data_IF_864255742043
#
_entry.id   IF_864255742043
#
_cell.length_a   1.000
_cell.length_b   1.000
_cell.length_c   1.000
_cell.angle_alpha   90.00
_cell.angle_beta   90.00
_cell.angle_gamma   90.00
#
_symmetry.space_group_name_H-M   'P 1'
#
loop_
_entity.id
_entity.type
_entity.pdbx_description
1 polymer ?
#
# COMPACT_ATOMS: atom_id res chain seq x y z
N UNK A 1 4.42 -4.73 34.13
CA UNK A 1 4.52 -4.64 32.92
C UNK A 1 3.82 -3.19 32.76
N UNK A 2 4.09 -2.28 32.01
CA UNK A 2 3.20 -1.69 31.78
C UNK A 2 3.15 -1.24 30.22
N UNK A 3 2.46 -2.40 29.13
CA UNK A 3 2.65 -2.19 27.80
C UNK A 3 1.24 -2.20 26.96
N UNK A 4 0.35 -1.61 27.96
CA UNK A 4 -0.95 -1.31 27.00
C UNK A 4 -1.26 0.16 27.13
N UNK A 5 -0.96 1.23 27.56
CA UNK A 5 -1.02 2.08 28.39
C UNK A 5 -0.87 3.03 26.75
N UNK A 6 0.42 2.98 26.14
CA UNK A 6 0.77 3.75 24.84
C UNK A 6 -0.14 3.82 23.68
N UNK A 7 -0.81 2.70 23.24
CA UNK A 7 -1.56 2.65 22.20
C UNK A 7 -2.89 3.53 22.22
N UNK A 8 -3.36 3.91 23.42
CA UNK A 8 -5.03 4.09 23.33
C UNK A 8 -4.53 5.70 23.30
N UNK A 9 -3.49 6.45 24.20
CA UNK A 9 -2.78 7.95 23.82
C UNK A 9 -2.65 8.23 22.88
N UNK A 10 -2.68 7.89 21.47
CA UNK A 10 -1.99 7.98 20.44
C UNK A 10 -3.05 8.04 19.17
N UNK A 11 -4.13 7.06 19.13
CA UNK A 11 -5.37 7.51 18.85
C UNK A 11 -6.05 8.60 19.30
N UNK A 12 -6.17 8.64 20.25
CA UNK A 12 -6.72 9.80 21.11
C UNK A 12 -6.58 11.26 21.00
N UNK A 13 -5.01 11.40 20.58
CA UNK A 13 -4.61 12.56 19.92
C UNK A 13 -4.52 13.03 19.04
N UNK A 14 -5.15 12.17 17.78
CA UNK A 14 -4.47 12.48 16.54
C UNK A 14 -5.70 13.32 16.17
N UNK A 15 -7.54 13.17 16.84
CA UNK A 15 -8.35 14.32 16.63
C UNK A 15 -9.04 13.44 15.42
N UNK A 16 -8.50 12.61 15.08
CA UNK A 16 -9.36 11.93 13.26
C UNK A 16 -10.54 10.63 14.24
N UNK A 17 -9.65 9.96 15.55
CA UNK A 17 -10.15 9.15 16.16
C UNK A 17 -11.02 9.42 17.31
N UNK A 18 -11.11 10.56 17.92
CA UNK A 18 -12.09 11.02 19.12
C UNK A 18 -13.48 10.74 19.21
N UNK A 19 -13.61 10.46 20.24
CA UNK A 19 -14.68 10.10 20.50
C UNK A 19 -15.49 9.16 19.77
N UNK A 20 -15.16 8.61 18.72
CA UNK A 20 -15.87 7.24 18.05
C UNK A 20 -15.11 6.08 18.50
N UNK A 21 -13.96 5.66 18.59
CA UNK A 21 -12.64 4.86 18.46
C UNK A 21 -13.17 3.79 19.07
N UNK A 22 -13.61 3.92 20.24
CA UNK A 22 -14.35 2.58 20.84
C UNK A 22 -15.04 1.69 19.99
N UNK A 23 -16.16 2.61 18.96
CA UNK A 23 -16.90 2.11 18.44
C UNK A 23 -17.14 1.66 16.73
N UNK A 24 -15.91 2.16 16.09
CA UNK A 24 -15.66 2.10 14.69
C UNK A 24 -14.40 1.31 14.79
N UNK A 25 -13.99 0.79 13.85
CA UNK A 25 -12.14 -0.01 13.26
C UNK A 25 -11.97 1.05 12.12
N UNK A 26 -11.15 1.59 12.36
CA UNK A 26 -10.33 2.54 11.51
C UNK A 26 -9.81 1.74 10.36
N UNK A 27 -9.71 2.29 9.20
CA UNK A 27 -9.19 1.35 8.25
C UNK A 27 -8.63 2.51 7.16
N UNK A 28 -7.29 2.68 6.78
CA UNK A 28 -6.73 2.95 5.88
C UNK A 28 -6.64 2.76 4.36
N UNK A 29 -7.93 4.03 3.88
CA UNK A 29 -7.97 3.50 2.43
C UNK A 29 -7.39 4.24 1.50
N UNK A 30 -6.08 5.35 1.56
CA UNK A 30 -5.68 5.90 0.66
C UNK A 30 -4.53 5.27 -0.16
N UNK A 31 -3.98 4.35 0.27
CA UNK A 31 -2.94 3.30 -0.58
C UNK A 31 -1.85 2.66 0.19
N UNK A 32 -1.08 1.73 -0.30
CA UNK A 32 0.06 1.17 0.53
C UNK A 32 1.12 2.43 0.73
N UNK A 33 1.43 3.09 -0.16
CA UNK A 33 2.12 4.20 0.08
C UNK A 33 1.92 5.04 1.63
N UNK A 34 0.86 5.05 1.91
CA UNK A 34 0.60 5.81 2.91
C UNK A 34 0.44 5.11 4.28
N UNK A 35 0.97 3.65 4.23
CA UNK A 35 1.30 2.83 5.28
C UNK A 35 1.99 3.71 6.64
N UNK A 36 2.92 4.11 6.28
CA UNK A 36 3.71 4.71 7.86
C UNK A 36 3.15 6.01 8.46
N UNK A 37 2.04 6.67 7.23
CA UNK A 37 1.03 7.44 8.06
C UNK A 37 0.17 7.21 8.81
N UNK A 38 -0.34 6.10 8.10
CA UNK A 38 -1.70 5.31 8.90
C UNK A 38 -1.23 4.73 10.85
N UNK A 39 0.20 4.49 10.22
CA UNK A 39 0.72 3.80 11.63
C UNK A 39 1.12 4.71 12.53
N UNK A 40 1.46 6.11 12.26
CA UNK A 40 2.19 7.21 12.96
C UNK A 40 1.02 7.52 13.92
N UNK A 41 -0.09 7.44 13.39
CA UNK A 41 -1.26 8.22 13.96
C UNK A 41 -2.47 6.85 14.30
N UNK A 42 -1.91 6.10 14.78
CA UNK A 42 -2.68 4.84 15.42
C UNK A 42 -3.82 4.05 14.56
N UNK A 43 -4.29 4.57 13.58
CA UNK A 43 -4.87 3.31 12.36
C UNK A 43 -3.77 2.10 12.49
N UNK A 44 -4.31 0.91 12.53
CA UNK A 44 -3.47 -0.29 12.66
C UNK A 44 -3.88 -1.48 11.46
N UNK A 45 -4.88 -0.71 10.16
CA UNK A 45 -5.56 -1.98 9.17
C UNK A 45 -5.66 -0.61 7.60
N UNK A 46 -5.13 -1.40 6.88
CA UNK A 46 -5.71 -0.82 5.54
C UNK A 46 -5.96 -1.74 4.70
N UNK A 47 -6.39 -1.00 3.77
CA UNK A 47 -6.66 -1.69 2.23
C UNK A 47 -5.38 -1.66 1.40
N UNK A 48 -4.77 -2.85 0.41
CA UNK A 48 -3.53 -3.11 0.06
C UNK A 48 -4.39 -3.31 -1.55
N UNK A 49 -3.90 -2.47 -2.24
CA UNK A 49 -3.77 -2.59 -4.01
C UNK A 49 -3.05 -3.91 -4.20
N UNK A 50 -1.45 -3.69 -3.63
CA UNK A 50 -0.39 -4.03 -4.04
C UNK A 50 -0.63 -6.12 -3.52
N UNK A 51 -1.39 -6.26 -2.78
CA UNK A 51 -2.00 -7.77 -2.02
C UNK A 51 -2.53 -8.19 -3.22
N UNK A 52 -2.85 -7.42 -4.65
CA UNK A 52 -3.22 -8.39 -5.79
C UNK A 52 -2.11 -9.45 -6.46
N UNK A 53 -1.28 -8.82 -6.06
CA UNK A 53 -0.26 -9.12 -7.22
C UNK A 53 0.88 -9.96 -6.14
N UNK A 54 1.20 -9.01 -5.29
CA UNK A 54 2.49 -9.13 -4.03
C UNK A 54 2.08 -9.21 -2.62
N UNK A 55 0.39 -10.34 -2.43
CA UNK A 55 0.51 -10.75 -0.86
C UNK A 55 1.29 -10.09 0.14
N UNK A 56 2.09 -11.08 0.06
CA UNK A 56 3.33 -10.93 0.87
C UNK A 56 4.32 -10.01 1.33
N UNK A 57 4.49 -8.92 0.40
CA UNK A 57 4.88 -7.56 0.28
C UNK A 57 4.12 -6.49 1.01
N UNK A 58 2.56 -6.82 0.68
CA UNK A 58 1.36 -6.22 1.54
C UNK A 58 1.82 -6.86 2.82
N UNK A 59 1.89 -7.82 3.58
CA UNK A 59 2.09 -8.24 5.05
C UNK A 59 3.25 -7.60 5.52
N UNK A 60 4.35 -7.86 4.98
CA UNK A 60 5.38 -6.94 5.25
C UNK A 60 5.28 -5.66 5.73
N UNK A 61 4.49 -5.03 4.93
CA UNK A 61 4.21 -3.58 5.05
C UNK A 61 3.74 -3.43 6.69
N UNK A 62 2.81 -4.09 6.67
CA UNK A 62 1.60 -4.48 8.40
C UNK A 62 2.89 -4.81 9.35
N UNK A 63 3.60 -5.95 9.38
CA UNK A 63 4.28 -6.54 10.00
C UNK A 63 5.20 -5.16 10.37
N UNK A 64 6.32 -4.90 9.67
CA UNK A 64 7.34 -3.72 9.70
C UNK A 64 6.55 -2.42 10.55
N UNK A 65 5.33 -1.69 10.15
CA UNK A 65 4.50 -0.90 10.14
C UNK A 65 4.31 -0.86 12.02
N UNK A 66 3.68 -2.45 12.16
CA UNK A 66 2.96 -2.28 13.58
C UNK A 66 3.99 -2.91 14.69
N UNK A 67 5.39 -3.23 14.38
CA UNK A 67 6.71 -3.35 15.13
C UNK A 67 7.14 -2.33 15.41
N UNK A 68 6.84 -1.22 14.40
CA UNK A 68 7.60 -0.05 14.89
C UNK A 68 9.17 0.07 14.22
N UNK A 69 9.38 -0.58 13.35
CA UNK A 69 10.55 -0.57 12.70
C UNK A 69 10.82 0.07 11.43
N UNK A 70 10.66 1.44 11.70
CA UNK A 70 10.67 2.35 10.77
C UNK A 70 11.88 2.37 10.04
N UNK A 71 12.86 1.90 9.62
CA UNK A 71 14.26 1.91 9.50
C UNK A 71 13.96 1.18 8.23
N UNK A 72 13.35 -0.12 8.24
CA UNK A 72 13.17 -1.19 7.47
C UNK A 72 12.06 -1.01 6.45
N UNK A 73 10.97 -0.91 7.35
CA UNK A 73 9.94 -0.20 6.65
C UNK A 73 9.75 0.83 5.39
N UNK A 74 11.22 2.29 5.96
CA UNK A 74 11.38 2.80 5.04
C UNK A 74 12.03 2.27 3.62
N UNK A 75 13.15 1.78 4.06
CA UNK A 75 13.79 0.83 3.06
C UNK A 75 12.83 0.00 1.57
N UNK A 76 12.05 -0.88 2.58
CA UNK A 76 11.24 -1.77 1.65
C UNK A 76 10.43 -0.45 1.09
N UNK A 77 9.67 0.70 1.28
CA UNK A 77 8.99 1.60 1.05
C UNK A 77 9.65 1.75 -0.22
N UNK A 78 10.90 2.41 -0.19
CA UNK A 78 11.42 2.88 -1.61
C UNK A 78 11.80 2.53 -2.51
N UNK A 79 12.29 1.49 -2.08
CA UNK A 79 12.77 0.23 -2.82
C UNK A 79 11.71 -0.29 -3.95
N UNK A 80 10.30 -0.73 -3.65
CA UNK A 80 9.49 -1.91 -4.11
C UNK A 80 8.25 -0.61 -4.13
N UNK A 81 7.63 -0.20 -3.39
CA UNK A 81 6.09 1.13 -2.90
C UNK A 81 6.11 1.95 -3.75
N UNK A 82 7.03 3.02 -3.40
CA UNK A 82 7.43 4.47 -4.66
C UNK A 82 7.64 4.39 -5.75
N UNK A 83 8.51 3.39 -6.36
CA UNK A 83 8.32 3.78 -7.60
C UNK A 83 6.93 3.30 -7.99
N UNK A 84 5.87 2.33 -7.94
CA UNK A 84 4.85 1.97 -8.21
C UNK A 84 4.00 3.02 -8.04
N UNK A 85 4.00 3.42 -6.85
CA UNK A 85 3.25 4.94 -7.17
C UNK A 85 3.79 5.87 -7.59
N UNK A 86 4.99 6.54 -7.79
CA UNK A 86 5.36 7.37 -8.94
C UNK A 86 4.91 7.03 -10.36
N UNK A 87 5.04 5.98 -10.97
CA UNK A 87 4.41 5.74 -12.14
C UNK A 87 2.62 5.73 -12.34
N UNK A 88 2.05 5.46 -11.08
CA UNK A 88 0.39 5.55 -10.80
C UNK A 88 -0.20 6.92 -10.71
N UNK A 89 0.67 8.01 -10.21
CA UNK A 89 0.74 9.13 -9.82
C UNK A 89 0.36 9.95 -11.53
N UNK A 90 1.03 9.59 -12.62
CA UNK A 90 1.52 10.26 -13.83
C UNK A 90 0.32 10.27 -14.70
N UNK A 91 -0.68 9.67 -14.03
CA UNK A 91 -2.25 9.93 -14.93
C UNK A 91 -2.94 9.92 -14.01
N UNK A 92 -4.44 10.27 -13.56
CA UNK A 92 -5.77 9.71 -12.78
C UNK A 92 -6.21 8.45 -13.63
N UNK A 93 -6.28 7.51 -12.93
CA UNK A 93 -6.77 5.70 -13.25
C UNK A 93 -5.76 5.14 -13.49
N UNK A 94 -4.45 5.47 -13.81
CA UNK A 94 -2.97 4.62 -13.28
C UNK A 94 -3.21 3.26 -12.48
N UNK A 95 -3.72 4.06 -11.13
CA UNK A 95 -3.82 3.26 -10.21
C UNK A 95 -4.47 1.89 -9.82
N UNK A 96 -5.07 2.15 -10.94
CA UNK A 96 -5.93 0.74 -11.76
C UNK A 96 -5.63 0.11 -12.66
N UNK A 97 -5.13 0.66 -13.94
CA UNK A 97 -4.68 0.65 -14.77
C UNK A 97 -2.73 -0.16 -14.70
N UNK A 98 -2.35 -0.03 -14.17
CA UNK A 98 -0.84 -0.22 -13.62
C UNK A 98 -1.16 -1.64 -12.60
N UNK A 99 -2.18 -1.79 -11.90
CA UNK A 99 -2.19 -3.07 -11.26
C UNK A 99 -2.74 -4.04 -11.85
N UNK A 100 -4.02 -3.74 -13.12
CA UNK A 100 -4.06 -4.73 -14.14
C UNK A 100 -3.02 -5.33 -14.58
N UNK A 101 -2.56 -4.34 -15.11
CA UNK A 101 -1.54 -4.86 -16.19
C UNK A 101 -0.17 -5.59 -15.03
N UNK A 102 -0.26 -5.54 -13.86
CA UNK A 102 0.78 -6.56 -13.11
C UNK A 102 0.19 -7.78 -12.80
N UNK A 103 -1.14 -7.75 -12.83
CA UNK A 103 -2.06 -8.85 -12.69
C UNK A 103 -1.54 -9.57 -14.05
N UNK A 104 -1.65 -9.15 -15.05
CA UNK A 104 -1.43 -9.76 -15.94
C UNK A 104 -0.01 -10.20 -16.60
N UNK A 105 0.88 -10.19 -16.01
CA UNK A 105 2.31 -9.96 -16.28
C UNK A 105 2.75 -10.81 -15.09
N UNK A 106 1.83 -11.73 -13.70
CA UNK A 106 1.96 -12.79 -12.95
C UNK A 106 0.95 -13.67 -13.31
N UNK A 107 0.79 -13.74 -14.79
CA UNK A 107 -0.20 -14.96 -15.17
C UNK A 107 -1.98 -15.12 -14.58
N UNK A 108 -2.29 -13.96 -13.81
CA UNK A 108 -3.57 -13.25 -13.38
C UNK A 108 -4.16 -12.99 -14.63
N UNK A 109 -6.01 -12.93 -14.55
CA UNK A 109 -6.32 -11.73 -15.28
C UNK A 109 -6.97 -10.43 -15.34
N UNK A 110 -6.17 -9.74 -15.47
CA UNK A 110 -6.20 -8.40 -14.93
C UNK A 110 -7.36 -7.76 -16.19
N UNK A 111 -7.15 -7.99 -17.26
CA UNK A 111 -7.68 -7.54 -18.78
C UNK A 111 -7.77 -5.68 -18.63
N UNK A 112 -8.28 -5.39 -19.84
CA UNK A 112 -8.42 -3.96 -20.42
C UNK A 112 -9.08 -2.80 -19.01
N UNK A 113 -9.02 -1.73 -18.73
CA UNK A 113 -9.68 -0.95 -17.83
C UNK A 113 -10.92 -0.65 -18.82
N UNK A 114 -12.26 -0.13 -18.32
CA UNK A 114 -13.27 0.49 -19.07
C UNK A 114 -13.05 1.98 -18.90
N UNK A 115 -13.82 2.68 -19.85
CA UNK A 115 -13.61 3.95 -20.23
C UNK A 115 -14.42 4.92 -19.13
N UNK A 116 -13.76 5.86 -18.68
CA UNK A 116 -12.78 6.70 -19.09
C UNK A 116 -11.33 6.63 -18.96
N UNK A 117 -10.96 5.44 -17.89
CA UNK A 117 -9.64 5.30 -17.85
C UNK A 117 -9.07 4.59 -19.07
N UNK A 118 -7.50 4.67 -18.97
CA UNK A 118 -6.50 4.29 -20.49
C UNK A 118 -5.69 3.15 -19.97
N UNK A 119 -5.47 2.33 -20.63
CA UNK A 119 -4.20 1.30 -20.37
C UNK A 119 -2.98 2.14 -20.38
N UNK A 120 -1.62 1.39 -19.80
CA UNK A 120 -0.61 2.02 -19.62
C UNK A 120 -0.23 2.28 -21.39
N UNK A 121 1.08 3.18 -21.85
CA UNK A 121 2.08 2.69 -22.64
C UNK A 121 2.85 1.70 -22.73
N UNK A 122 3.57 1.51 -23.54
CA UNK A 122 4.53 0.05 -23.90
C UNK A 122 5.35 1.06 -22.63
N UNK A 123 6.14 2.03 -23.03
CA UNK A 123 7.38 2.56 -22.26
C UNK A 123 7.18 2.19 -20.25
N UNK A 124 5.73 2.52 -20.08
CA UNK A 124 5.06 2.54 -18.34
C UNK A 124 4.84 1.10 -18.60
N UNK A 125 4.64 -0.24 -18.80
CA UNK A 125 4.61 -1.49 -18.94
C UNK A 125 5.92 -2.10 -18.76
N UNK A 126 6.66 -1.85 -19.23
CA UNK A 126 8.21 -1.65 -19.23
C UNK A 126 8.67 -1.70 -18.00
N UNK A 127 8.67 -0.09 -17.53
CA UNK A 127 8.50 0.17 -16.22
C UNK A 127 8.35 -0.86 -15.16
N UNK A 128 6.93 -1.43 -15.45
CA UNK A 128 6.30 -2.38 -14.17
C UNK A 128 7.25 -3.50 -14.28
N UNK A 129 7.71 -4.19 -15.78
CA UNK A 129 8.34 -5.37 -15.78
C UNK A 129 9.69 -5.36 -14.99
N UNK A 130 9.96 -4.39 -14.64
CA UNK A 130 11.25 -3.83 -13.69
C UNK A 130 10.96 -3.86 -11.88
N UNK A 131 9.78 -3.83 -12.17
CA UNK A 131 9.21 -3.48 -10.80
C UNK A 131 8.34 -5.38 -10.09
N UNK A 132 8.31 -5.86 -11.09
CA UNK A 132 7.99 -7.27 -10.70
C UNK A 132 9.07 -7.76 -10.90
N UNK A 133 10.23 -8.05 -11.53
CA UNK A 133 11.29 -8.49 -10.89
C UNK A 133 11.64 -8.56 -9.77
N UNK A 134 11.86 -7.21 -8.80
CA UNK A 134 11.61 -6.87 -7.51
C UNK A 134 10.87 -7.28 -6.53
N UNK A 135 9.44 -7.87 -7.35
CA UNK A 135 8.14 -8.37 -6.60
C UNK A 135 8.58 -9.58 -6.64
N UNK A 136 9.67 -10.15 -7.27
CA UNK A 136 9.26 -11.88 -7.04
C UNK A 136 9.54 -12.80 -5.94
N UNK A 137 10.25 -12.15 -4.98
CA UNK A 137 10.43 -12.93 -3.77
C UNK A 137 8.81 -12.69 -2.75
N UNK A 138 8.26 -11.37 -3.53
CA UNK A 138 7.04 -11.40 -2.48
C UNK A 138 5.55 -12.09 -3.24
N UNK A 139 5.64 -12.64 -4.29
CA UNK A 139 4.28 -13.41 -5.31
C UNK A 139 3.80 -14.13 -4.45
#
# INVERSE_FOLDING_TARGET
MPGHAFNESHAQRSGLTGGVSDRLHWIGGAGDDCVPGHYSIGIRTFTSSIANVAPRLSLRLHELASAGQSTELTKLMDELVIPLYALRSRRKGYEVSAMKAMMDMIGLVGGPVRPPLVDLREDEVEMLSGTIEKWRPWL
#
